data_IF_177103172242
#
_entry.id   IF_177103172242
#
_cell.length_a   1.000
_cell.length_b   1.000
_cell.length_c   1.000
_cell.angle_alpha   90.00
_cell.angle_beta   90.00
_cell.angle_gamma   90.00
#
_symmetry.space_group_name_H-M   'P 1'
#
loop_
_entity.id
_entity.type
_entity.pdbx_description
1 polymer ?
#
# COMPACT_ATOMS: atom_id res chain seq x y z
N UNK A 1 -0.24 11.95 -10.57
CA UNK A 1 0.74 12.83 -10.15
C UNK A 1 0.58 13.11 -8.43
N UNK A 2 1.53 12.88 -7.68
CA UNK A 2 1.74 13.16 -6.09
C UNK A 2 2.66 14.13 -6.12
N UNK A 3 2.34 15.34 -5.25
CA UNK A 3 3.28 16.55 -4.74
C UNK A 3 3.55 16.01 -3.04
N UNK A 4 4.75 16.62 -2.55
CA UNK A 4 5.10 16.64 -1.24
C UNK A 4 5.84 17.80 -1.19
N UNK A 5 5.57 18.73 -0.19
CA UNK A 5 5.72 20.22 0.20
C UNK A 5 6.00 20.26 1.42
N UNK A 6 7.46 20.16 1.63
CA UNK A 6 8.07 20.96 2.88
C UNK A 6 7.70 19.75 4.10
N UNK A 7 7.27 18.46 3.94
CA UNK A 7 7.15 17.72 5.04
C UNK A 7 7.88 17.41 6.10
N UNK A 8 7.79 17.85 7.30
CA UNK A 8 7.97 17.70 8.74
C UNK A 8 7.44 16.57 9.39
N UNK A 9 8.48 15.73 10.42
CA UNK A 9 7.97 14.99 11.39
C UNK A 9 9.02 14.85 12.94
N UNK A 10 8.12 15.17 13.63
CA UNK A 10 9.42 15.00 14.78
C UNK A 10 8.31 14.37 15.91
N UNK A 11 9.09 13.56 16.48
CA UNK A 11 8.30 12.64 17.78
C UNK A 11 8.87 12.81 19.01
N UNK A 12 8.59 12.89 20.27
CA UNK A 12 8.61 13.48 21.38
C UNK A 12 9.52 12.24 22.04
N UNK A 13 10.05 11.50 21.68
CA UNK A 13 10.98 10.78 21.65
C UNK A 13 12.57 10.33 20.80
N UNK A 14 12.26 10.62 19.67
CA UNK A 14 13.34 10.70 18.95
C UNK A 14 13.99 11.74 17.91
N UNK A 15 12.90 13.04 18.92
CA UNK A 15 13.21 14.41 18.31
C UNK A 15 12.77 14.54 16.48
N UNK A 16 13.39 15.37 15.69
CA UNK A 16 13.27 15.91 14.53
C UNK A 16 13.47 14.59 13.16
N UNK A 17 12.40 13.57 12.64
CA UNK A 17 12.77 12.54 11.90
C UNK A 17 12.85 12.84 10.13
N UNK A 18 12.08 14.24 10.12
CA UNK A 18 11.67 14.37 8.93
C UNK A 18 11.89 15.79 8.92
N UNK A 19 12.63 16.25 8.34
CA UNK A 19 13.25 18.30 8.17
C UNK A 19 12.17 19.01 7.52
N UNK A 20 12.54 18.56 6.19
CA UNK A 20 12.13 19.30 5.17
C UNK A 20 12.09 18.26 3.72
N UNK A 21 11.31 17.56 3.32
CA UNK A 21 11.02 16.36 2.37
C UNK A 21 10.11 17.48 1.93
N UNK A 22 10.82 17.47 0.46
CA UNK A 22 9.96 18.27 -0.84
C UNK A 22 10.25 17.07 -2.07
N UNK A 23 9.14 16.65 -2.98
CA UNK A 23 9.34 15.97 -4.13
C UNK A 23 8.21 15.99 -4.92
N UNK A 24 8.04 15.96 -6.02
CA UNK A 24 7.25 15.57 -7.06
C UNK A 24 7.18 14.32 -7.88
N UNK A 25 6.38 13.53 -7.69
CA UNK A 25 6.37 12.26 -8.59
C UNK A 25 5.01 12.57 -9.62
N UNK A 26 5.78 12.36 -10.94
CA UNK A 26 4.65 12.60 -11.86
C UNK A 26 4.02 11.05 -12.67
N UNK A 27 3.13 11.31 -13.52
CA UNK A 27 1.98 9.74 -13.76
C UNK A 27 3.27 8.68 -14.54
N UNK A 28 3.22 7.71 -14.02
CA UNK A 28 4.81 7.14 -14.80
C UNK A 28 5.84 6.99 -14.49
N UNK A 29 6.24 7.98 -13.38
CA UNK A 29 7.81 7.88 -13.11
C UNK A 29 7.80 7.05 -11.59
N UNK A 30 9.06 6.74 -11.50
CA UNK A 30 9.91 6.05 -10.07
C UNK A 30 10.58 6.64 -9.88
N UNK A 31 10.33 6.63 -8.32
CA UNK A 31 11.50 7.60 -7.23
C UNK A 31 11.92 6.41 -6.46
N UNK A 32 13.05 6.91 -5.98
CA UNK A 32 13.69 5.74 -4.84
C UNK A 32 14.10 6.69 -4.04
N UNK A 33 13.85 6.15 -2.99
CA UNK A 33 14.05 6.65 -1.31
C UNK A 33 15.19 6.65 -1.21
N UNK A 34 16.63 6.81 -0.98
CA UNK A 34 17.92 5.63 -0.86
C UNK A 34 18.23 6.60 0.29
N UNK A 35 18.95 5.48 1.73
CA UNK A 35 19.40 6.60 2.89
C UNK A 35 19.73 5.49 3.93
N UNK A 36 20.36 5.35 5.05
CA UNK A 36 20.88 4.92 5.76
C UNK A 36 19.78 4.32 7.00
N UNK A 37 19.73 3.30 7.49
CA UNK A 37 18.73 2.84 8.44
C UNK A 37 18.61 4.16 9.94
N UNK A 38 17.49 4.39 9.91
CA UNK A 38 17.25 5.78 10.96
C UNK A 38 17.00 6.64 9.85
N UNK A 39 17.31 6.77 8.74
CA UNK A 39 17.30 8.14 7.64
C UNK A 39 15.73 8.81 7.81
N UNK A 40 14.63 7.87 8.27
CA UNK A 40 13.70 8.26 8.50
C UNK A 40 12.69 7.69 7.21
N UNK A 41 12.89 7.08 6.15
CA UNK A 41 12.28 5.90 4.97
C UNK A 41 11.32 5.93 5.64
N UNK A 42 10.86 4.82 6.33
CA UNK A 42 9.70 3.88 6.54
C UNK A 42 8.86 5.19 7.44
N UNK A 43 9.14 6.03 8.63
CA UNK A 43 8.47 7.29 8.69
C UNK A 43 7.86 7.99 7.19
N UNK A 44 8.31 8.38 6.43
CA UNK A 44 7.74 9.33 4.71
C UNK A 44 7.21 8.56 4.31
N UNK A 45 7.37 6.79 4.45
CA UNK A 45 6.22 6.00 3.82
C UNK A 45 4.90 5.88 4.39
N UNK A 46 4.80 5.80 5.77
CA UNK A 46 4.17 6.03 6.83
C UNK A 46 3.11 7.16 6.69
N UNK A 47 3.58 8.49 6.41
CA UNK A 47 3.14 9.33 6.22
C UNK A 47 2.63 9.63 4.77
N UNK A 48 2.63 9.18 3.74
CA UNK A 48 2.61 8.95 2.46
C UNK A 48 1.24 8.03 2.06
N UNK A 49 0.92 7.12 3.07
CA UNK A 49 0.36 5.97 2.70
C UNK A 49 -0.88 6.37 4.33
N UNK A 50 -0.89 7.45 4.99
CA UNK A 50 -1.80 8.38 5.82
C UNK A 50 -2.12 7.28 7.21
N UNK A 51 -0.93 6.30 7.65
CA UNK A 51 -0.71 5.58 8.93
C UNK A 51 -0.14 6.39 10.12
N UNK A 52 0.96 7.51 9.61
CA UNK A 52 1.25 8.60 10.36
C UNK A 52 0.68 9.69 9.80
N UNK A 53 0.53 10.42 10.63
CA UNK A 53 0.35 11.83 10.61
C UNK A 53 1.68 13.04 10.25
N UNK A 54 1.79 13.79 9.09
CA UNK A 54 3.04 14.52 9.49
C UNK A 54 2.97 15.62 10.49
N UNK A 55 4.38 16.39 10.52
CA UNK A 55 3.84 17.54 11.83
C UNK A 55 3.67 18.74 10.81
N UNK A 56 4.50 19.11 10.03
CA UNK A 56 4.03 19.77 8.97
C UNK A 56 4.48 19.75 7.38
N UNK A 57 3.69 20.87 6.29
CA UNK A 57 4.00 20.87 5.02
C UNK A 57 2.56 20.18 4.56
N UNK A 58 2.54 19.78 3.06
CA UNK A 58 1.54 19.27 2.63
C UNK A 58 1.42 18.31 1.47
N UNK A 59 0.58 17.24 1.31
CA UNK A 59 0.98 16.05 0.39
C UNK A 59 -0.79 16.53 -0.50
N UNK A 60 -0.20 16.41 -1.62
CA UNK A 60 -1.52 16.77 -2.97
C UNK A 60 -1.42 15.43 -3.46
N UNK A 61 -2.76 14.51 -3.84
CA UNK A 61 -2.38 13.09 -4.28
C UNK A 61 -3.97 13.95 -5.76
N UNK A 62 -3.30 13.68 -6.48
CA UNK A 62 -3.60 14.04 -7.71
C UNK A 62 -5.12 15.75 -7.73
N UNK A 63 -3.86 16.60 -6.85
CA UNK A 63 -4.62 17.86 -6.64
C UNK A 63 -5.51 17.68 -5.64
N UNK A 64 -5.90 16.53 -4.61
CA UNK A 64 -6.62 17.15 -3.55
C UNK A 64 -5.62 17.21 -1.97
N UNK A 65 -5.44 17.89 -1.18
CA UNK A 65 -4.64 18.12 0.06
C UNK A 65 -5.29 16.50 0.83
N UNK A 66 -3.89 15.60 1.39
CA UNK A 66 -4.09 14.84 1.85
C UNK A 66 -3.67 14.68 3.44
N UNK A 67 -3.27 15.73 4.19
CA UNK A 67 -3.41 16.27 5.16
C UNK A 67 -4.15 17.04 6.13
N UNK A 68 -5.25 18.05 4.83
CA UNK A 68 -6.59 18.02 5.53
C UNK A 68 -7.37 17.35 5.22
N UNK A 69 -7.79 15.98 4.17
CA UNK A 69 -8.88 15.76 4.48
C UNK A 69 -9.56 14.66 5.41
N UNK A 70 -10.51 14.49 5.81
CA UNK A 70 -10.91 14.10 6.66
C UNK A 70 -12.00 12.61 6.12
N UNK A 71 -12.45 12.13 6.99
CA UNK A 71 -13.43 10.73 7.13
C UNK A 71 -13.51 10.11 5.84
N UNK A 72 -14.70 10.49 4.59
CA UNK A 72 -14.79 9.90 3.40
C UNK A 72 -13.72 10.40 2.61
N UNK A 73 -12.92 11.53 2.90
CA UNK A 73 -12.33 11.99 1.87
C UNK A 73 -11.04 11.60 1.92
N UNK A 74 -10.73 11.39 3.32
CA UNK A 74 -9.13 10.44 3.59
C UNK A 74 -9.33 9.54 3.02
N UNK A 75 -10.33 8.25 3.18
CA UNK A 75 -10.69 7.40 2.99
C UNK A 75 -10.68 6.84 1.28
N UNK A 76 -11.37 8.03 0.75
CA UNK A 76 -11.35 8.28 -0.89
C UNK A 76 -9.77 8.01 -1.65
N UNK A 77 -9.02 9.24 -1.19
CA UNK A 77 -7.27 9.37 -1.41
C UNK A 77 -6.52 7.79 -1.23
N UNK A 78 -7.01 7.27 0.14
CA UNK A 78 -5.74 6.28 0.46
C UNK A 78 -6.61 4.89 -0.31
N UNK A 79 -7.74 4.90 -0.73
CA UNK A 79 -8.10 3.61 -1.82
C UNK A 79 -7.13 3.68 -3.15
N UNK A 80 -6.31 5.02 -3.39
CA UNK A 80 -5.67 4.90 -4.83
C UNK A 80 -4.13 4.86 -4.59
N UNK A 81 -3.77 4.34 -3.54
CA UNK A 81 -2.46 4.78 -2.72
C UNK A 81 -2.46 2.63 -2.45
N UNK A 82 -1.65 1.68 -3.48
CA UNK A 82 -1.09 0.36 -3.07
C UNK A 82 0.40 0.44 -2.42
N UNK A 83 -0.05 0.18 -1.11
CA UNK A 83 1.27 -0.08 -0.35
C UNK A 83 1.49 -1.43 -0.27
N UNK A 84 3.22 -1.56 -0.55
CA UNK A 84 3.87 -3.06 -0.11
C UNK A 84 4.46 -2.64 0.82
N UNK A 85 4.49 -3.60 2.14
CA UNK A 85 5.06 -3.54 3.08
C UNK A 85 6.31 -4.62 3.57
N UNK A 86 7.47 -3.88 4.09
CA UNK A 86 8.51 -4.76 4.33
C UNK A 86 8.11 -6.75 4.82
N UNK A 87 7.22 -6.45 5.95
CA UNK A 87 6.89 -7.65 6.37
C UNK A 87 5.23 -8.50 5.59
N UNK A 88 5.39 -7.93 4.53
CA UNK A 88 4.21 -8.38 3.54
C UNK A 88 2.92 -8.16 3.89
N UNK A 89 2.88 -7.99 5.28
CA UNK A 89 1.18 -8.17 6.32
C UNK A 89 0.51 -9.42 5.21
N UNK A 90 0.47 -10.68 5.27
CA UNK A 90 -0.11 -11.58 4.08
C UNK A 90 -0.69 -12.33 5.66
N UNK A 91 -2.09 -12.52 5.14
CA UNK A 91 -2.71 -13.77 6.29
C UNK A 91 -2.24 -15.12 6.21
N UNK A 92 -1.27 -15.45 6.74
CA UNK A 92 -0.42 -16.74 6.32
C UNK A 92 -1.79 -17.87 6.44
N UNK A 93 -2.91 -18.01 6.83
CA UNK A 93 -3.49 -19.43 6.89
C UNK A 93 -4.58 -19.49 5.76
N UNK A 94 -4.49 -18.40 5.00
CA UNK A 94 -5.56 -17.92 3.79
C UNK A 94 -5.11 -18.03 2.63
N UNK A 95 -5.43 -18.59 1.60
CA UNK A 95 -4.88 -18.54 0.27
C UNK A 95 -4.96 -17.34 -0.18
N UNK A 96 -3.48 -17.27 -1.50
CA UNK A 96 -3.05 -16.00 -1.99
C UNK A 96 -4.13 -15.41 -2.78
N UNK A 97 -5.02 -16.70 -3.18
CA UNK A 97 -6.56 -15.92 -4.11
C UNK A 97 -7.14 -14.66 -2.84
N UNK A 98 -7.78 -15.29 -1.75
CA UNK A 98 -7.84 -15.04 -1.03
C UNK A 98 -7.15 -13.71 0.21
N UNK A 99 -5.45 -13.73 -0.17
CA UNK A 99 -5.00 -12.34 0.21
C UNK A 99 -5.21 -11.10 -0.33
N UNK A 100 -5.45 -11.63 -2.00
CA UNK A 100 -5.29 -10.49 -2.73
C UNK A 100 -6.83 -10.06 -2.98
N UNK A 101 -7.90 -10.66 -2.73
CA UNK A 101 -9.24 -10.52 -2.50
C UNK A 101 -9.57 -9.42 -1.54
N UNK A 102 -8.77 -9.84 -0.21
CA UNK A 102 -8.75 -9.25 1.17
C UNK A 102 -8.79 -7.51 0.47
N UNK A 103 -8.07 -7.19 -0.21
CA UNK A 103 -7.76 -5.75 -0.72
C UNK A 103 -8.81 -4.96 -0.92
N UNK A 104 -9.99 -5.84 -1.30
CA UNK A 104 -11.33 -5.44 -1.79
C UNK A 104 -12.49 -5.24 -0.66
N UNK A 105 -11.69 -5.92 1.02
CA UNK A 105 -12.81 -5.57 1.88
C UNK A 105 -13.40 -3.89 2.42
N UNK A 106 -12.73 -2.88 2.19
CA UNK A 106 -13.39 -1.95 2.68
C UNK A 106 -14.14 -0.81 1.53
N UNK A 107 -14.60 -1.98 0.59
CA UNK A 107 -15.44 -1.36 -0.78
C UNK A 107 -16.61 -2.35 -0.41
N UNK A 108 -16.55 -3.61 0.37
CA UNK A 108 -18.12 -4.53 0.57
C UNK A 108 -18.65 -3.67 1.91
N UNK A 109 -20.27 -4.08 1.61
CA UNK A 109 -20.81 -4.57 2.43
C UNK A 109 -20.47 -5.18 3.89
N UNK A 110 -20.49 -4.99 5.08
CA UNK A 110 -20.35 -5.68 6.02
C UNK A 110 -20.62 -7.03 5.89
N UNK A 111 -22.17 -7.77 5.44
CA UNK A 111 -22.66 -8.74 5.23
C UNK A 111 -22.11 -9.85 4.19
N UNK A 112 -21.46 -9.19 3.04
CA UNK A 112 -20.84 -9.66 2.13
C UNK A 112 -19.56 -10.45 2.45
N UNK A 113 -18.59 -8.99 2.99
CA UNK A 113 -17.63 -9.16 3.79
C UNK A 113 -17.15 -10.29 5.20
N UNK A 114 -18.16 -10.18 5.77
CA UNK A 114 -18.48 -11.25 6.51
C UNK A 114 -18.18 -13.04 6.13
N UNK A 115 -19.26 -12.76 4.78
CA UNK A 115 -19.46 -14.22 4.42
C UNK A 115 -18.42 -14.40 2.98
N UNK A 116 -17.04 -13.49 2.95
CA UNK A 116 -16.29 -13.80 1.61
C UNK A 116 -17.05 -13.68 0.70
N UNK A 117 -18.24 -12.97 0.20
CA UNK A 117 -18.63 -13.17 -1.26
C UNK A 117 -18.13 -11.77 -1.81
N UNK A 118 -17.02 -12.12 -2.59
CA UNK A 118 -16.43 -10.71 -3.33
C UNK A 118 -17.02 -11.13 -4.68
N UNK A 119 -17.86 -11.80 -5.48
CA UNK A 119 -17.94 -12.19 -6.85
C UNK A 119 -17.39 -12.67 -7.59
N UNK A 120 -17.47 -13.04 -8.62
CA UNK A 120 -16.95 -13.58 -10.07
C UNK A 120 -15.71 -12.24 -10.59
N UNK A 121 -16.31 -11.62 -10.93
CA UNK A 121 -15.59 -10.44 -11.53
C UNK A 121 -14.51 -9.79 -10.46
N UNK A 122 -14.71 -9.66 -9.19
CA UNK A 122 -13.23 -9.50 -8.50
C UNK A 122 -12.22 -10.91 -8.02
N UNK A 123 -12.67 -12.22 -8.24
CA UNK A 123 -12.42 -13.12 -8.41
C UNK A 123 -11.12 -13.59 -9.34
N UNK A 124 -12.18 -13.64 -10.50
CA UNK A 124 -11.37 -13.40 -12.22
C UNK A 124 -10.09 -12.63 -11.84
N UNK A 125 -10.61 -10.74 -11.72
CA UNK A 125 -9.09 -9.90 -11.69
C UNK A 125 -8.35 -10.34 -10.20
N UNK A 126 -8.47 -10.46 -9.58
CA UNK A 126 -7.51 -11.21 -8.51
C UNK A 126 -6.56 -12.70 -9.17
N UNK A 127 -7.56 -13.63 -9.59
CA UNK A 127 -6.59 -14.35 -10.46
C UNK A 127 -5.68 -14.03 -11.69
N UNK A 128 -6.05 -13.36 -12.35
CA UNK A 128 -5.68 -12.35 -13.48
C UNK A 128 -3.94 -12.10 -12.88
N UNK A 129 -4.50 -10.91 -11.92
CA UNK A 129 -3.06 -10.50 -11.50
C UNK A 129 -2.36 -11.10 -11.06
N UNK A 130 -2.70 -12.55 -9.91
CA UNK A 130 -1.82 -13.23 -9.49
C UNK A 130 -0.93 -14.31 -10.92
N UNK A 131 -1.61 -14.25 -12.09
CA UNK A 131 -1.21 -15.01 -12.99
C UNK A 131 0.15 -13.78 -13.44
N UNK A 132 -0.30 -12.89 -13.44
CA UNK A 132 1.16 -12.09 -14.16
C UNK A 132 2.01 -11.81 -13.31
N UNK A 133 2.28 -12.39 -11.85
CA UNK A 133 3.07 -12.49 -10.66
C UNK A 133 3.77 -13.79 -11.26
N UNK A 134 3.33 -14.69 -11.85
CA UNK A 134 3.77 -15.85 -12.18
C UNK A 134 3.13 -16.94 -10.64
N UNK A 135 2.24 -16.63 -10.44
CA UNK A 135 1.42 -17.34 -9.19
C UNK A 135 0.21 -18.45 -10.08
N UNK A 136 -0.44 -18.71 -10.86
CA UNK A 136 -0.80 -19.13 -11.11
C UNK A 136 -1.29 -20.59 -10.97
N UNK A 137 -0.56 -21.69 -10.26
CA UNK A 137 0.05 -22.62 -9.92
C UNK A 137 -0.45 -22.55 -8.26
N UNK A 138 -0.71 -21.28 -7.51
CA UNK A 138 -0.29 -21.02 -6.15
C UNK A 138 -1.71 -20.61 -5.74
N UNK A 139 -3.03 -20.27 -6.51
CA UNK A 139 -4.15 -19.33 -6.16
C UNK A 139 -4.54 -20.40 -4.93
N UNK A 140 -4.97 -21.08 -4.84
CA UNK A 140 -5.66 -22.05 -3.32
C UNK A 140 -4.57 -22.57 -2.59
N UNK A 141 -3.23 -22.14 -2.71
CA UNK A 141 -2.27 -22.34 -1.80
C UNK A 141 -1.74 -21.35 -0.57
N UNK A 142 -1.82 -21.75 0.70
CA UNK A 142 -2.00 -21.10 2.24
C UNK A 142 -0.54 -20.32 2.16
N UNK A 143 -0.34 -18.75 2.00
CA UNK A 143 0.55 -18.40 1.98
C UNK A 143 1.64 -18.38 3.16
N UNK A 144 1.46 -19.44 3.80
CA UNK A 144 2.43 -20.13 5.02
C UNK A 144 3.34 -21.16 4.72
N UNK A 145 2.71 -21.41 3.50
CA UNK A 145 3.47 -22.76 2.65
C UNK A 145 4.28 -22.02 1.41
N UNK A 146 4.46 -20.69 1.08
CA UNK A 146 5.06 -20.29 -0.32
C UNK A 146 6.22 -19.91 0.48
N UNK A 147 7.58 -19.58 -0.73
CA UNK A 147 8.42 -19.44 0.00
C UNK A 147 8.21 -17.19 -0.09
N UNK A 148 9.54 -16.66 0.33
CA UNK A 148 9.60 -15.08 0.62
C UNK A 148 9.52 -14.68 -0.53
N UNK A 149 10.10 -15.22 -1.48
CA UNK A 149 9.62 -14.57 -3.43
C UNK A 149 8.27 -14.79 -3.66
N UNK A 150 7.75 -15.71 -3.19
CA UNK A 150 6.45 -15.80 -3.67
C UNK A 150 5.23 -15.11 -2.83
N UNK A 151 5.45 -15.07 -1.18
CA UNK A 151 5.15 -13.96 -0.74
C UNK A 151 4.84 -12.94 -0.95
N UNK A 152 6.24 -11.79 -1.37
CA UNK A 152 5.83 -10.83 -2.00
C UNK A 152 5.30 -10.49 -3.06
N UNK A 153 5.43 -11.73 -3.95
CA UNK A 153 4.47 -11.49 -5.06
C UNK A 153 3.32 -11.70 -4.85
N UNK A 154 2.33 -12.44 -4.09
CA UNK A 154 1.58 -12.25 -3.73
C UNK A 154 0.95 -10.73 -3.04
N UNK A 155 1.67 -10.82 -1.93
CA UNK A 155 1.88 -8.99 -1.64
C UNK A 155 1.56 -7.63 -2.89
N UNK A 156 2.80 -8.20 -3.93
CA UNK A 156 2.19 -6.64 -5.09
C UNK A 156 1.28 -7.36 -5.74
N UNK A 157 0.37 -8.31 -6.23
CA UNK A 157 -0.72 -8.71 -6.37
C UNK A 157 -1.84 -7.86 -5.72
N UNK A 158 -1.96 -8.00 -4.39
CA UNK A 158 -2.92 -7.31 -3.15
C UNK A 158 -2.91 -6.03 -3.78
N UNK A 159 -1.40 -5.57 -3.75
CA UNK A 159 -1.51 -3.50 -3.58
C UNK A 159 -1.42 -3.58 -5.28
N UNK A 160 -1.87 -3.97 -5.95
CA UNK A 160 -2.41 -4.11 -8.00
C UNK A 160 -3.34 -4.16 -7.54
N UNK A 161 -4.58 -4.68 -7.17
CA UNK A 161 -5.94 -5.02 -6.97
C UNK A 161 -6.79 -4.40 -7.08
N UNK A 162 -6.68 -3.25 -6.75
CA UNK A 162 -7.42 -2.06 -6.75
C UNK A 162 -7.02 -0.57 -7.75
N UNK A 163 -6.28 -1.31 -8.62
CA UNK A 163 -5.89 -0.26 -9.98
C UNK A 163 -5.38 1.18 -8.97
N UNK A 164 -3.81 0.68 -8.07
CA UNK A 164 -3.32 2.17 -7.15
C UNK A 164 -3.34 3.10 -8.53
N UNK A 165 -3.30 4.60 -7.90
CA UNK A 165 -2.68 5.37 -8.83
C UNK A 165 -1.30 5.71 -8.26
N UNK A 166 -0.74 5.56 -7.21
CA UNK A 166 0.59 5.54 -7.00
C UNK A 166 0.60 4.55 -5.66
N UNK A 167 1.54 3.83 -5.97
CA UNK A 167 2.31 2.37 -5.68
C UNK A 167 3.07 2.91 -4.30
N UNK A 168 3.32 2.78 -2.83
CA UNK A 168 4.71 2.59 -2.39
C UNK A 168 5.01 1.29 -1.43
N UNK A 169 6.59 1.28 -1.93
CA UNK A 169 7.03 -0.08 -1.07
C UNK A 169 7.97 0.61 -0.51
N UNK A 170 8.06 -0.36 0.91
CA UNK A 170 8.87 -0.19 1.73
C UNK A 170 9.84 -1.19 1.95
N UNK A 171 11.12 -1.59 1.38
CA UNK A 171 11.78 -2.55 1.34
C UNK A 171 11.52 -3.81 0.59
N UNK A 172 11.22 -3.45 -0.72
CA UNK A 172 10.21 -4.42 -1.55
C UNK A 172 11.64 -6.11 -1.95
N UNK A 173 12.71 -6.05 -1.93
CA UNK A 173 13.87 -6.59 -1.71
C UNK A 173 14.55 -6.70 -0.68
N UNK A 174 14.99 -8.13 -0.09
CA UNK A 174 15.63 -8.42 0.66
C UNK A 174 16.68 -9.50 0.08
#
# INVERSE_FOLDING_TARGET
>A
MLQVLHIQKEFPRSGQVLRDVSFTLGDGEFLSVIGPSGAGKTTLFRILNGTEVCGGGEILYKGTHFEAARGRDKRAVQRTIGTIYQDFCLVENTSSLQNVLNACLPEMSLGAALLGLFGRARTEKAAGILREVGLEDKLSEPVKRLSGGQKQRVAIARALMRDPAVLLADEPVA
#
